data_IF_520166209075
#
_entry.id   IF_520166209075
#
_cell.length_a   1.000
_cell.length_b   1.000
_cell.length_c   1.000
_cell.angle_alpha   90.00
_cell.angle_beta   90.00
_cell.angle_gamma   90.00
#
_symmetry.space_group_name_H-M   'P 1'
#
loop_
_entity.id
_entity.type
_entity.pdbx_description
1 polymer ?
#
# COMPACT_ATOMS: atom_id res chain seq x y z
N UNK A 1 -9.95 0.49 4.84
CA UNK A 1 -10.82 0.02 6.29
C UNK A 1 -10.16 1.27 7.59
N UNK A 2 -9.19 1.15 7.10
CA UNK A 2 -8.17 2.38 7.98
C UNK A 2 -8.11 3.43 8.41
N UNK A 3 -8.60 4.23 7.33
CA UNK A 3 -9.04 5.89 7.26
C UNK A 3 -9.75 6.03 6.28
N UNK A 4 -10.92 6.94 6.54
CA UNK A 4 -11.76 7.41 5.08
C UNK A 4 -10.96 9.34 4.19
N UNK A 5 -11.60 9.06 3.43
CA UNK A 5 -11.46 10.64 3.12
C UNK A 5 -11.71 11.79 3.54
N UNK A 6 -11.05 12.95 3.97
CA UNK A 6 -10.94 14.26 4.62
C UNK A 6 -12.49 14.22 3.90
N UNK A 7 -12.61 14.56 2.56
CA UNK A 7 -14.57 14.91 2.27
C UNK A 7 -15.37 14.12 2.87
N UNK A 8 -14.99 13.42 3.47
CA UNK A 8 -16.86 12.11 3.87
C UNK A 8 -17.07 13.19 5.22
N UNK A 9 -18.41 13.02 4.84
CA UNK A 9 -19.11 13.83 5.95
C UNK A 9 -18.84 13.60 7.68
N UNK A 10 -18.58 12.50 7.96
CA UNK A 10 -17.93 12.19 9.52
C UNK A 10 -16.89 12.65 9.68
N UNK A 11 -15.73 13.15 8.87
CA UNK A 11 -14.75 14.03 9.16
C UNK A 11 -15.19 15.33 8.79
N UNK A 12 -16.20 16.02 8.19
CA UNK A 12 -16.19 17.24 8.14
C UNK A 12 -17.01 17.83 9.20
N UNK A 13 -18.36 16.60 9.73
CA UNK A 13 -18.58 17.02 11.35
C UNK A 13 -17.60 16.80 12.31
N UNK A 14 -16.34 16.34 12.11
CA UNK A 14 -15.74 15.88 13.40
C UNK A 14 -14.68 17.21 13.69
N UNK A 15 -14.11 18.03 12.48
CA UNK A 15 -13.57 19.41 12.35
C UNK A 15 -15.05 20.31 12.96
N UNK A 16 -15.66 20.36 12.70
CA UNK A 16 -16.49 21.03 12.63
C UNK A 16 -16.98 20.89 14.62
N UNK A 17 -17.06 20.39 15.08
CA UNK A 17 -17.19 20.19 16.64
C UNK A 17 -16.36 18.61 17.08
N UNK A 18 -14.74 18.74 17.35
CA UNK A 18 -14.13 18.13 17.62
C UNK A 18 -13.91 17.02 19.03
N UNK A 19 -14.84 17.85 19.74
CA UNK A 19 -15.39 17.19 20.96
C UNK A 19 -16.66 16.72 21.21
N UNK A 20 -17.54 16.49 20.01
CA UNK A 20 -18.62 16.09 19.82
C UNK A 20 -19.09 14.59 19.41
N UNK A 21 -19.82 13.71 18.78
CA UNK A 21 -19.97 12.46 18.69
C UNK A 21 -19.02 12.31 17.60
N UNK A 22 -18.92 13.07 16.56
CA UNK A 22 -18.03 12.41 15.32
C UNK A 22 -16.26 12.93 15.44
N UNK A 23 -16.53 13.43 16.34
CA UNK A 23 -14.68 13.73 16.67
C UNK A 23 -14.23 12.26 17.48
N UNK A 24 -15.20 11.60 18.39
CA UNK A 24 -14.92 10.19 18.50
C UNK A 24 -14.63 9.00 17.35
N UNK A 25 -15.02 9.52 16.37
CA UNK A 25 -14.87 8.75 15.33
C UNK A 25 -13.30 8.49 14.81
N UNK A 26 -12.47 9.26 15.09
CA UNK A 26 -11.39 9.83 14.69
C UNK A 26 -10.01 10.07 15.91
N UNK A 27 -9.07 9.43 15.80
CA UNK A 27 -8.08 10.02 16.54
C UNK A 27 -7.94 11.09 17.03
N UNK A 28 -8.36 12.58 17.21
CA UNK A 28 -8.58 13.70 18.17
C UNK A 28 -7.64 14.05 19.37
N UNK A 29 -6.24 14.44 19.50
CA UNK A 29 -5.77 14.45 20.66
C UNK A 29 -5.17 16.37 20.88
N UNK A 30 -5.14 16.44 22.18
CA UNK A 30 -4.61 17.69 22.36
C UNK A 30 -2.90 17.73 22.51
N UNK A 31 -2.18 18.56 21.27
CA UNK A 31 -1.25 18.80 21.25
C UNK A 31 0.02 19.27 22.67
N UNK A 32 0.89 19.61 22.56
CA UNK A 32 1.97 19.57 23.97
C UNK A 32 2.48 21.07 23.07
N UNK A 33 2.00 22.21 23.85
CA UNK A 33 2.50 23.54 23.71
C UNK A 33 2.10 23.91 22.27
N UNK A 34 1.10 23.64 21.37
CA UNK A 34 1.20 23.84 20.45
C UNK A 34 1.84 23.13 19.45
N UNK A 35 2.52 21.97 19.64
CA UNK A 35 3.28 20.74 18.43
C UNK A 35 2.32 19.58 19.10
N UNK A 36 2.54 19.26 17.47
CA UNK A 36 2.07 17.90 17.71
C UNK A 36 1.65 16.49 18.76
N UNK A 37 0.99 15.72 18.85
CA UNK A 37 0.88 15.21 20.44
C UNK A 37 2.26 14.17 20.95
N UNK A 38 2.94 13.72 19.16
CA UNK A 38 3.42 12.54 19.01
C UNK A 38 4.93 13.39 18.01
N UNK A 39 6.03 12.41 18.08
CA UNK A 39 6.77 12.42 17.03
C UNK A 39 6.69 11.52 15.65
N UNK A 40 5.70 11.15 15.98
CA UNK A 40 5.47 10.00 14.80
C UNK A 40 5.41 10.26 13.34
N UNK A 41 6.07 9.93 11.97
CA UNK A 41 5.93 10.19 10.94
C UNK A 41 5.13 9.52 10.24
N UNK A 42 4.40 9.59 8.92
CA UNK A 42 3.59 8.83 8.26
C UNK A 42 4.32 8.15 7.35
N UNK A 43 3.84 7.54 6.56
CA UNK A 43 4.44 6.86 5.58
C UNK A 43 4.62 6.85 4.41
N UNK A 44 3.79 8.05 4.53
CA UNK A 44 4.20 9.18 3.22
C UNK A 44 5.44 10.64 3.21
N UNK A 45 5.57 10.52 4.23
CA UNK A 45 6.70 11.46 5.05
C UNK A 45 5.68 12.79 5.79
N UNK A 46 6.49 13.03 6.88
CA UNK A 46 6.47 14.82 8.04
C UNK A 46 5.74 13.71 8.92
N UNK A 47 4.63 14.09 9.73
CA UNK A 47 4.43 14.19 10.63
C UNK A 47 3.16 13.51 10.40
N UNK A 48 2.40 12.42 11.06
CA UNK A 48 1.24 12.14 11.50
C UNK A 48 0.28 12.90 11.68
N UNK A 49 0.47 14.14 12.23
CA UNK A 49 -0.39 14.87 12.91
C UNK A 49 -0.63 15.80 12.12
N UNK A 50 -1.73 16.61 11.58
CA UNK A 50 -2.50 17.76 11.04
C UNK A 50 -3.52 18.77 12.31
N UNK A 51 -3.07 19.98 12.17
CA UNK A 51 -3.76 20.61 13.03
C UNK A 51 -5.59 20.42 12.76
N UNK A 52 -6.48 20.74 14.07
CA UNK A 52 -7.99 20.96 13.81
C UNK A 52 -7.92 22.06 13.05
N UNK A 53 -8.93 22.57 12.00
CA UNK A 53 -8.96 23.56 11.88
C UNK A 53 -9.46 24.61 12.56
N UNK A 54 -9.22 25.62 13.09
CA UNK A 54 -9.70 26.67 14.07
C UNK A 54 -9.46 26.51 15.75
N UNK A 55 -8.76 25.40 15.96
CA UNK A 55 -8.46 24.91 17.18
C UNK A 55 -6.46 24.72 17.29
N UNK A 56 -6.27 25.72 17.87
CA UNK A 56 -4.65 26.29 18.37
C UNK A 56 -4.00 24.89 18.73
N UNK A 57 -4.35 24.06 19.34
CA UNK A 57 -3.93 22.67 20.05
C UNK A 57 -4.47 21.29 20.05
N UNK A 58 -5.57 21.19 18.96
CA UNK A 58 -5.77 20.00 19.14
C UNK A 58 -5.38 18.97 17.70
N UNK A 59 -5.45 18.21 17.24
CA UNK A 59 -4.57 17.31 15.81
C UNK A 59 -5.05 16.45 15.84
N UNK A 60 -5.68 15.92 14.33
CA UNK A 60 -6.04 14.46 14.03
C UNK A 60 -4.93 14.02 13.52
N UNK A 61 -4.95 12.41 13.53
CA UNK A 61 -4.33 11.68 13.21
C UNK A 61 -4.54 10.67 11.47
N UNK A 62 -3.29 11.24 10.77
CA UNK A 62 -3.50 9.99 9.94
C UNK A 62 -2.02 9.38 9.27
N UNK A 63 -1.93 8.11 9.14
CA UNK A 63 -0.87 7.46 8.94
C UNK A 63 -0.13 7.46 7.26
N UNK A 64 -1.12 7.82 6.83
CA UNK A 64 -0.70 8.26 5.28
C UNK A 64 -0.79 9.37 4.94
N UNK A 65 -1.93 10.01 3.70
CA UNK A 65 -1.84 11.76 3.33
C UNK A 65 -3.22 12.17 4.31
N UNK A 66 -2.59 13.68 4.76
CA UNK A 66 -3.36 14.63 5.42
C UNK A 66 -4.97 14.63 5.73
N UNK A 67 -5.13 13.90 4.25
CA UNK A 67 -6.55 14.28 3.03
C UNK A 67 -7.18 12.63 3.85
N UNK A 68 -6.41 11.44 4.16
CA UNK A 68 -6.89 10.12 4.64
C UNK A 68 -6.83 10.01 5.96
N UNK A 69 -7.61 10.74 7.12
CA UNK A 69 -7.57 10.61 8.67
C UNK A 69 -8.04 9.54 8.38
N UNK A 70 -7.35 8.84 10.05
CA UNK A 70 -7.53 7.39 10.53
C UNK A 70 -8.62 7.18 11.28
N UNK A 71 -9.50 6.06 10.88
CA UNK A 71 -10.76 5.72 11.60
C UNK A 71 -10.40 4.86 13.32
N UNK A 72 -11.22 5.22 14.38
CA UNK A 72 -10.54 5.21 15.80
C UNK A 72 -11.59 3.40 15.73
N UNK A 73 -10.62 2.68 15.26
CA UNK A 73 -11.24 1.20 15.61
C UNK A 73 -11.64 0.82 16.74
N UNK A 74 -11.09 1.81 18.00
CA UNK A 74 -11.57 1.07 19.26
C UNK A 74 -12.92 1.85 19.69
N UNK A 75 -13.37 2.44 18.90
CA UNK A 75 -15.18 2.93 18.66
C UNK A 75 -16.17 1.90 18.14
N UNK A 76 -16.48 1.52 18.82
CA UNK A 76 -17.39 0.08 18.40
C UNK A 76 -18.63 1.08 17.91
N UNK A 77 -18.93 1.80 17.85
CA UNK A 77 -19.76 2.42 16.48
C UNK A 77 -19.20 2.59 15.56
N UNK A 78 -18.21 3.33 15.51
CA UNK A 78 -17.13 3.52 13.72
C UNK A 78 -17.02 2.00 13.50
N UNK A 79 -16.69 0.23 13.99
CA UNK A 79 -16.64 -0.61 13.52
C UNK A 79 -17.90 -1.06 13.26
N UNK A 80 -19.23 -0.61 13.96
CA UNK A 80 -20.33 -1.22 13.69
C UNK A 80 -20.99 -0.31 11.89
N UNK A 81 -20.71 0.48 11.80
CA UNK A 81 -20.97 1.25 10.94
C UNK A 81 -20.16 0.76 9.65
N UNK A 82 -18.82 0.33 9.65
CA UNK A 82 -17.30 -0.21 8.95
C UNK A 82 -18.59 -1.83 8.22
N UNK A 83 -19.05 -2.27 9.49
CA UNK A 83 -19.32 -3.82 9.16
C UNK A 83 -20.62 -3.73 8.36
N UNK A 84 -21.50 -2.85 8.62
CA UNK A 84 -23.12 -2.72 7.97
C UNK A 84 -22.19 -1.79 6.51
N UNK A 85 -21.38 -1.35 6.01
CA UNK A 85 -21.02 -1.37 4.89
C UNK A 85 -20.36 -2.13 4.10
N UNK A 86 -20.18 -3.05 4.93
CA UNK A 86 -18.90 -3.93 3.86
C UNK A 86 -20.31 -4.99 3.61
N UNK A 87 -21.17 -5.52 4.63
CA UNK A 87 -22.27 -6.66 4.50
C UNK A 87 -23.20 -5.87 3.41
N UNK A 88 -23.48 -4.38 3.39
CA UNK A 88 -24.47 -3.50 2.53
C UNK A 88 -23.86 -3.96 0.87
N UNK A 89 -22.65 -3.93 0.52
CA UNK A 89 -21.96 -4.44 -0.57
C UNK A 89 -22.13 -6.09 -1.19
N UNK A 90 -21.91 -6.87 0.30
CA UNK A 90 -22.34 -8.15 0.10
C UNK A 90 -23.53 -8.81 -0.49
N UNK A 91 -24.43 -7.80 0.24
CA UNK A 91 -25.89 -7.88 0.17
C UNK A 91 -26.29 -7.39 -1.56
N UNK A 92 -25.26 -6.46 -1.85
CA UNK A 92 -25.73 -6.13 -3.74
C UNK A 92 -24.92 -7.77 -4.73
N UNK A 93 -24.14 -8.98 -4.10
CA UNK A 93 -23.62 -9.62 -4.33
C UNK A 93 -22.76 -10.02 -4.69
N UNK A 94 -21.40 -9.06 -4.12
CA UNK A 94 -20.01 -9.01 -4.04
C UNK A 94 -19.91 -10.57 -3.82
N UNK A 95 -18.45 -11.31 -4.18
CA UNK A 95 -18.01 -12.21 -3.93
C UNK A 95 -16.81 -12.02 -2.52
N UNK A 96 -16.70 -11.19 -2.21
CA UNK A 96 -15.68 -10.87 -1.04
C UNK A 96 -14.76 -9.84 -1.27
N UNK A 97 -13.72 -9.44 -0.61
CA UNK A 97 -13.13 -8.00 -0.77
C UNK A 97 -11.27 -7.84 -0.84
N UNK A 98 -10.27 -7.71 -1.44
CA UNK A 98 -9.53 -6.76 -0.48
C UNK A 98 -9.52 -5.99 0.32
N UNK A 99 -9.33 -6.48 1.34
CA UNK A 99 -8.90 -4.89 2.82
C UNK A 99 -7.64 -4.75 2.62
N UNK A 100 -7.61 -3.19 2.72
CA UNK A 100 -6.65 -2.21 2.11
C UNK A 100 -6.08 -1.72 3.98
N UNK A 101 -4.73 -1.76 3.92
CA UNK A 101 -4.20 -1.32 5.24
C UNK A 101 -4.65 -1.66 6.49
N UNK A 102 -4.67 -2.89 6.07
CA UNK A 102 -5.60 -3.78 7.47
C UNK A 102 -4.28 -3.87 8.68
N UNK A 103 -3.39 -3.91 8.21
CA UNK A 103 -2.51 -3.93 9.86
C UNK A 103 -2.25 -2.37 10.76
N UNK A 104 -3.12 -1.48 9.87
CA UNK A 104 -3.00 -0.09 10.66
C UNK A 104 -4.28 -0.27 11.31
N UNK A 105 -5.55 -0.78 11.41
CA UNK A 105 -6.40 -0.82 11.99
C UNK A 105 -6.27 -0.34 13.70
N UNK A 106 -4.82 -1.14 13.94
CA UNK A 106 -4.99 -1.68 15.52
C UNK A 106 -3.86 -0.53 15.96
N UNK A 107 -3.94 0.58 16.64
CA UNK A 107 -2.83 1.60 17.17
C UNK A 107 -2.43 1.19 18.59
N UNK A 108 -1.38 1.61 18.93
CA UNK A 108 -0.50 1.61 20.52
C UNK A 108 -1.47 2.84 20.53
N UNK A 109 -2.14 3.09 21.92
CA UNK A 109 -2.60 3.97 22.50
C UNK A 109 -1.64 4.95 23.23
N UNK A 110 -0.64 4.53 23.67
CA UNK A 110 0.26 5.12 24.79
C UNK A 110 0.91 6.81 24.34
N UNK A 111 0.49 7.09 22.73
CA UNK A 111 0.78 8.16 22.76
C UNK A 111 2.05 9.32 23.27
N UNK A 112 3.22 8.46 22.96
CA UNK A 112 4.61 8.82 23.60
C UNK A 112 5.36 8.66 22.26
N UNK A 113 5.96 10.31 22.62
CA UNK A 113 7.38 10.17 21.70
C UNK A 113 7.99 9.01 21.56
N UNK A 114 8.51 8.63 20.41
CA UNK A 114 9.97 7.68 20.07
C UNK A 114 10.72 7.96 19.93
N UNK A 115 12.08 6.75 19.76
CA UNK A 115 13.32 7.41 19.49
C UNK A 115 13.30 7.68 17.94
N UNK A 116 14.10 8.58 17.33
CA UNK A 116 13.48 8.97 16.36
C UNK A 116 14.74 8.21 15.27
N UNK A 117 14.41 7.92 14.24
CA UNK A 117 15.31 7.08 13.32
C UNK A 117 14.75 7.85 11.54
N UNK A 118 15.29 9.29 11.81
CA UNK A 118 15.65 9.75 10.60
C UNK A 118 15.74 11.09 10.78
N UNK A 119 16.67 11.71 9.79
CA UNK A 119 17.11 13.51 10.36
C UNK A 119 16.21 14.25 10.58
N UNK A 120 15.04 14.02 10.14
CA UNK A 120 13.77 15.01 10.43
C UNK A 120 13.38 15.00 12.17
N UNK A 121 13.95 14.09 12.94
CA UNK A 121 13.93 14.01 14.07
C UNK A 121 12.12 13.13 14.69
N UNK A 122 11.73 12.96 13.42
CA UNK A 122 10.67 11.80 13.42
C UNK A 122 10.84 10.25 13.18
N UNK A 123 9.65 9.48 14.06
CA UNK A 123 10.07 7.98 14.36
C UNK A 123 8.42 6.90 13.71
N UNK A 124 9.10 6.02 12.82
CA UNK A 124 8.51 5.46 11.75
C UNK A 124 6.90 4.89 12.26
N UNK A 125 5.68 5.27 12.12
CA UNK A 125 4.24 5.15 12.26
C UNK A 125 3.90 3.39 12.42
N UNK A 126 4.90 2.94 11.83
CA UNK A 126 4.64 1.57 11.60
C UNK A 126 5.42 1.05 13.23
N UNK A 127 6.08 1.35 13.69
CA UNK A 127 6.62 0.98 15.22
C UNK A 127 5.43 1.04 16.02
N UNK A 128 4.48 1.37 15.69
CA UNK A 128 2.95 1.83 16.87
C UNK A 128 1.72 1.57 16.31
N UNK A 129 2.10 1.03 14.88
CA UNK A 129 0.36 0.21 14.11
C UNK A 129 0.50 -0.93 13.46
N UNK A 130 1.53 -1.58 13.10
CA UNK A 130 1.69 -2.47 12.31
C UNK A 130 2.22 -4.17 13.20
N UNK A 131 2.13 -3.40 13.93
CA UNK A 131 2.61 -4.86 14.87
C UNK A 131 1.68 -5.22 16.11
N UNK A 132 0.47 -4.03 16.66
CA UNK A 132 0.12 -4.20 17.87
C UNK A 132 -0.64 -5.33 18.33
N UNK A 133 -0.34 -5.75 19.63
CA UNK A 133 -1.30 -6.42 20.42
C UNK A 133 -2.75 -6.56 20.17
N UNK A 134 -3.74 -7.32 19.84
CA UNK A 134 -4.92 -7.50 20.07
C UNK A 134 -5.70 -7.40 18.60
N UNK A 135 -4.82 -6.87 17.51
CA UNK A 135 -5.17 -6.52 16.39
C UNK A 135 -6.41 -7.79 15.70
N UNK A 136 -6.05 -8.90 16.41
CA UNK A 136 -6.80 -10.17 15.73
C UNK A 136 -7.96 -10.32 16.21
N UNK A 137 -8.43 -9.70 17.54
CA UNK A 137 -10.02 -9.64 17.92
C UNK A 137 -10.71 -8.80 16.97
N UNK A 138 -10.17 -7.04 16.44
CA UNK A 138 -10.93 -6.88 15.33
C UNK A 138 -11.33 -7.44 14.13
N UNK A 139 -9.89 -8.43 13.85
CA UNK A 139 -10.04 -8.89 12.63
C UNK A 139 -10.93 -10.15 12.34
N UNK A 140 -10.88 -10.79 13.36
CA UNK A 140 -12.09 -11.74 13.93
C UNK A 140 -13.75 -11.54 14.10
N UNK A 141 -13.66 -9.95 14.71
CA UNK A 141 -14.79 -9.46 14.88
C UNK A 141 -15.38 -9.15 13.23
N UNK A 142 -14.46 -8.79 12.79
CA UNK A 142 -15.17 -8.29 10.70
C UNK A 142 -15.23 -9.54 10.34
N UNK A 143 -14.30 -11.00 10.08
CA UNK A 143 -14.68 -12.29 9.82
C UNK A 143 -16.11 -12.40 10.14
N UNK A 144 -16.20 -12.85 11.42
CA UNK A 144 -17.64 -13.05 11.74
C UNK A 144 -18.86 -12.49 11.67
N UNK A 145 -18.93 -11.44 11.65
CA UNK A 145 -20.01 -10.18 10.99
C UNK A 145 -20.09 -10.00 9.52
N UNK A 146 -18.94 -10.04 9.02
CA UNK A 146 -19.31 -9.23 7.51
C UNK A 146 -18.74 -11.03 6.35
N UNK A 147 -18.02 -11.66 6.51
CA UNK A 147 -17.46 -12.33 5.71
C UNK A 147 -17.75 -13.88 5.63
N UNK A 148 -17.72 -14.66 6.72
CA UNK A 148 -18.47 -16.18 7.17
C UNK A 148 -20.03 -16.57 6.90
N UNK A 149 -20.74 -15.21 6.83
CA UNK A 149 -22.13 -15.46 6.40
C UNK A 149 -22.30 -15.39 5.05
N UNK A 150 -21.61 -14.75 4.64
CA UNK A 150 -21.95 -14.55 3.40
C UNK A 150 -20.72 -15.73 2.09
N UNK A 151 -19.81 -16.69 2.59
CA UNK A 151 -18.81 -17.07 2.40
C UNK A 151 -17.93 -16.48 1.42
N UNK A 152 -17.56 -15.29 2.06
CA UNK A 152 -16.57 -14.52 0.95
C UNK A 152 -15.34 -14.65 0.84
N UNK A 153 -14.85 -14.66 -0.46
CA UNK A 153 -13.28 -14.31 -0.35
C UNK A 153 -12.69 -13.53 0.01
N UNK A 154 -11.61 -13.33 1.05
CA UNK A 154 -10.58 -12.37 1.42
C UNK A 154 -9.70 -12.17 1.26
N UNK A 155 -8.96 -10.94 0.61
CA UNK A 155 -7.60 -10.60 0.89
C UNK A 155 -6.95 -9.59 1.55
N UNK A 156 -6.43 -9.88 2.73
CA UNK A 156 -5.93 -8.67 3.72
C UNK A 156 -4.40 -7.94 2.70
N UNK A 157 -4.41 -7.11 2.82
CA UNK A 157 -3.18 -6.22 2.52
C UNK A 157 -2.58 -6.18 3.99
N UNK A 158 -1.57 -7.31 4.32
CA UNK A 158 -1.24 -7.56 5.38
C UNK A 158 0.45 -7.49 5.32
N UNK A 159 0.70 -6.54 5.20
CA UNK A 159 2.61 -6.45 5.20
C UNK A 159 3.22 -7.06 6.38
N UNK A 160 4.49 -8.05 6.35
CA UNK A 160 5.17 -8.35 7.20
C UNK A 160 4.88 -9.36 8.41
N UNK A 161 3.76 -10.00 7.52
CA UNK A 161 3.53 -10.94 8.95
C UNK A 161 4.42 -11.88 9.00
N UNK A 162 4.94 -11.90 10.64
CA UNK A 162 5.38 -13.30 11.13
C UNK A 162 5.09 -14.75 10.74
N UNK A 163 5.89 -15.31 9.97
CA UNK A 163 6.20 -16.96 9.63
C UNK A 163 5.33 -17.27 11.06
N UNK A 164 5.66 -17.16 12.27
CA UNK A 164 4.85 -17.44 13.85
C UNK A 164 3.58 -17.48 13.58
N UNK A 165 2.61 -16.43 13.16
CA UNK A 165 1.54 -15.77 13.00
C UNK A 165 0.79 -15.90 12.13
N UNK A 166 1.74 -16.24 10.86
CA UNK A 166 1.00 -16.44 9.50
C UNK A 166 -0.21 -17.27 9.73
N UNK A 167 -0.32 -18.58 10.42
CA UNK A 167 -1.32 -18.92 10.39
C UNK A 167 -2.81 -18.72 10.86
N UNK A 168 -2.78 -17.41 11.72
CA UNK A 168 -3.67 -16.62 12.50
C UNK A 168 -4.43 -15.55 10.97
N UNK A 169 -3.49 -15.69 10.00
CA UNK A 169 -3.62 -14.78 8.89
C UNK A 169 -4.55 -15.52 7.87
N UNK A 170 -4.07 -17.06 7.44
CA UNK A 170 -4.34 -17.25 6.46
C UNK A 170 -4.70 -18.96 6.51
N UNK A 171 -5.48 -19.14 5.90
CA UNK A 171 -5.85 -20.87 6.02
C UNK A 171 -7.22 -20.92 6.18
N UNK A 172 -7.93 -22.16 6.64
CA UNK A 172 -9.72 -22.17 7.47
C UNK A 172 -9.85 -21.68 8.52
N UNK A 173 -8.60 -21.47 9.67
CA UNK A 173 -9.19 -21.04 10.36
C UNK A 173 -8.55 -18.96 10.32
N UNK A 174 -8.08 -19.43 9.98
CA UNK A 174 -7.17 -17.57 9.31
C UNK A 174 -8.49 -16.59 9.63
N UNK A 175 -7.98 -15.32 9.66
CA UNK A 175 -8.62 -14.04 9.74
C UNK A 175 -9.34 -13.57 8.16
N UNK A 176 -8.64 -13.85 7.11
CA UNK A 176 -8.45 -13.76 5.96
C UNK A 176 -8.55 -15.29 4.52
N UNK A 177 -9.07 -15.33 3.62
CA UNK A 177 -9.06 -16.54 3.12
C UNK A 177 -7.47 -16.47 2.71
N UNK A 178 -6.71 -15.11 2.22
CA UNK A 178 -5.74 -15.13 2.07
C UNK A 178 -4.95 -13.88 2.18
N UNK A 179 -3.49 -13.89 2.36
CA UNK A 179 -2.90 -12.11 2.45
C UNK A 179 -2.14 -12.21 1.03
N UNK A 180 -1.70 -11.33 0.46
CA UNK A 180 -0.32 -10.64 -0.35
C UNK A 180 1.14 -11.46 -0.04
N UNK A 181 1.38 -11.78 -0.55
CA UNK A 181 3.09 -12.18 -1.06
C UNK A 181 3.84 -11.28 -0.74
N UNK A 182 3.97 -10.26 -0.32
CA UNK A 182 4.84 -9.02 -0.52
C UNK A 182 6.34 -9.20 -0.01
N UNK A 183 6.71 -10.16 0.71
CA UNK A 183 8.17 -11.03 0.68
C UNK A 183 9.01 -10.66 -0.12
N UNK A 184 8.79 -11.86 -0.98
CA UNK A 184 9.46 -12.17 -2.35
C UNK A 184 9.67 -11.04 -3.14
N UNK A 185 8.07 -9.77 -3.50
CA UNK A 185 7.98 -8.83 -4.49
C UNK A 185 9.06 -7.25 -3.75
N UNK A 186 9.00 -7.68 -2.73
CA UNK A 186 10.10 -6.53 -1.86
C UNK A 186 11.61 -6.90 -1.56
N UNK A 187 12.29 -7.90 -2.19
CA UNK A 187 13.56 -8.04 -1.84
C UNK A 187 14.16 -7.01 -2.13
N UNK A 188 13.88 -6.21 -3.01
CA UNK A 188 14.64 -4.82 -3.42
C UNK A 188 15.01 -4.27 -2.64
N UNK A 189 14.18 -3.99 -1.55
CA UNK A 189 13.84 -3.01 -0.89
C UNK A 189 14.63 -3.03 0.62
N UNK A 190 16.41 -2.76 0.43
CA UNK A 190 17.49 -2.91 1.46
C UNK A 190 17.54 -1.94 2.49
N UNK A 191 16.94 -0.89 1.82
CA UNK A 191 17.13 0.22 2.82
C UNK A 191 15.49 1.02 3.32
N UNK A 192 15.08 2.34 3.59
CA UNK A 192 14.14 2.88 3.88
C UNK A 192 14.25 4.13 2.70
N UNK A 193 15.23 3.95 1.78
CA UNK A 193 14.73 4.86 0.55
C UNK A 193 14.84 4.66 -0.64
N UNK A 194 14.59 5.00 -1.64
CA UNK A 194 14.81 4.21 -2.97
C UNK A 194 16.11 4.65 -3.42
N UNK A 195 17.18 5.22 -2.72
CA UNK A 195 18.36 5.34 -3.50
C UNK A 195 19.22 3.54 -2.50
N UNK A 196 18.54 3.28 -1.69
CA UNK A 196 18.76 1.94 -1.00
C UNK A 196 18.49 0.68 -1.91
N UNK A 197 17.73 0.71 -2.67
CA UNK A 197 16.81 -0.06 -3.56
C UNK A 197 17.88 -0.39 -4.61
N UNK A 198 17.48 -2.43 -4.42
CA UNK A 198 18.32 -2.52 -5.38
C UNK A 198 17.80 -2.46 -6.92
N UNK A 199 18.61 -2.17 -7.23
CA UNK A 199 18.19 -2.14 -9.37
C UNK A 199 19.42 -2.84 -10.56
N UNK A 200 18.39 -3.60 -10.92
CA UNK A 200 17.74 -4.34 -11.38
C UNK A 200 17.64 -5.57 -9.93
N UNK A 201 16.32 -5.74 -9.54
CA UNK A 201 16.08 -6.76 -8.37
C UNK A 201 17.76 -7.81 -8.26
N UNK A 202 18.38 -8.18 -7.40
CA UNK A 202 18.88 -9.79 -7.97
C UNK A 202 18.22 -10.74 -8.24
N UNK A 203 18.13 -11.67 -9.07
CA UNK A 203 17.25 -12.66 -9.19
C UNK A 203 17.30 -13.59 -8.03
N UNK A 204 18.94 -13.99 -7.59
CA UNK A 204 18.78 -14.84 -6.47
C UNK A 204 18.04 -14.37 -4.78
N UNK A 205 18.30 -12.98 -4.61
CA UNK A 205 17.33 -12.62 -3.56
C UNK A 205 15.86 -12.81 -3.55
N UNK A 206 15.29 -12.07 -4.77
CA UNK A 206 14.09 -13.16 -5.13
C UNK A 206 13.29 -14.58 -4.97
N UNK A 207 14.13 -15.47 -5.63
CA UNK A 207 14.37 -16.46 -5.48
C UNK A 207 14.40 -17.31 -4.59
N UNK A 208 15.61 -16.54 -3.45
CA UNK A 208 15.66 -17.47 -2.35
C UNK A 208 14.52 -16.49 -1.45
N UNK A 209 13.82 -15.71 -1.27
CA UNK A 209 12.62 -15.11 -0.88
C UNK A 209 11.65 -15.63 -1.23
N UNK A 210 11.88 -16.01 -2.40
CA UNK A 210 10.25 -16.62 -2.68
C UNK A 210 10.48 -18.31 -2.83
N UNK A 211 11.72 -19.16 -2.26
CA UNK A 211 11.54 -20.35 -1.92
C UNK A 211 11.33 -19.84 -0.61
N UNK A 212 11.75 -19.55 0.03
CA UNK A 212 11.93 -19.44 1.83
C UNK A 212 10.12 -19.62 2.04
N UNK A 213 9.14 -18.52 1.34
CA UNK A 213 8.07 -18.37 1.66
C UNK A 213 7.02 -19.27 1.33
N UNK A 214 7.72 -19.93 -0.46
CA UNK A 214 6.55 -21.33 -0.21
C UNK A 214 6.66 -22.34 0.39
N UNK A 215 7.64 -22.35 1.56
CA UNK A 215 8.12 -23.59 2.56
C UNK A 215 7.33 -23.19 3.20
N UNK A 216 7.17 -22.10 4.13
CA UNK A 216 6.18 -21.52 5.28
C UNK A 216 5.11 -21.66 5.00
N UNK A 217 4.51 -21.34 3.84
CA UNK A 217 2.96 -21.09 3.69
C UNK A 217 2.70 -22.71 3.32
N UNK A 218 3.29 -23.80 3.41
CA UNK A 218 3.08 -25.38 2.71
C UNK A 218 2.26 -25.56 4.45
N UNK A 219 2.34 -25.30 5.46
CA UNK A 219 1.30 -25.65 6.60
C UNK A 219 0.32 -24.64 7.14
N UNK A 220 0.69 -23.50 6.39
CA UNK A 220 -0.25 -22.53 6.64
C UNK A 220 -1.13 -22.13 6.08
N UNK A 221 -1.57 -22.53 4.88
CA UNK A 221 -2.44 -22.61 3.53
C UNK A 221 -1.88 -21.76 2.26
N UNK A 222 -2.49 -20.89 1.85
CA UNK A 222 -1.87 -20.35 0.29
C UNK A 222 -1.92 -18.74 0.70
N UNK A 223 -1.28 -18.23 -0.35
CA UNK A 223 -0.64 -17.08 -0.41
C UNK A 223 -1.23 -16.55 -1.64
N UNK A 224 -1.99 -14.99 -1.76
CA UNK A 224 -2.05 -14.19 -2.88
C UNK A 224 -0.51 -13.92 -3.81
N UNK A 225 -0.22 -14.67 -5.10
CA UNK A 225 0.89 -14.22 -5.63
C UNK A 225 1.17 -13.42 -6.14
N UNK A 226 2.16 -11.95 -6.12
CA UNK A 226 1.67 -11.01 -6.99
C UNK A 226 3.39 -10.80 -7.30
N UNK A 227 3.92 -9.92 -8.50
CA UNK A 227 5.32 -9.72 -8.78
C UNK A 227 4.94 -8.79 -8.80
N UNK A 228 3.58 -7.66 -9.31
CA UNK A 228 3.56 -6.17 -9.43
C UNK A 228 1.69 -6.46 -8.76
N UNK A 229 1.58 -4.71 -8.58
CA UNK A 229 0.71 -4.31 -7.80
C UNK A 229 0.75 -2.41 -8.46
N UNK A 230 -0.89 -2.30 -7.61
CA UNK A 230 -1.07 -0.88 -8.15
C UNK A 230 -0.23 0.35 -7.54
N UNK A 231 0.58 -0.21 -6.41
CA UNK A 231 1.37 0.30 -5.39
C UNK A 231 3.58 -0.12 -5.77
N UNK A 232 3.62 -0.50 -6.92
CA UNK A 232 5.11 -1.03 -7.05
C UNK A 232 5.04 -0.42 -8.16
N UNK A 233 6.47 -0.37 -9.00
CA UNK A 233 7.04 -0.17 -10.04
C UNK A 233 6.54 -1.58 -11.47
N UNK A 234 6.76 -1.65 -12.47
CA UNK A 234 6.03 -3.17 -12.96
C UNK A 234 7.35 -3.92 -12.73
N UNK A 235 6.57 -5.66 -12.69
CA UNK A 235 7.42 -5.97 -12.40
C UNK A 235 8.60 -6.67 -13.85
N UNK A 236 7.93 -6.36 -14.90
CA UNK A 236 9.30 -6.51 -15.79
C UNK A 236 10.22 -5.52 -15.52
N UNK A 237 10.13 -4.33 -15.14
CA UNK A 237 11.36 -3.38 -15.31
C UNK A 237 12.36 -3.08 -13.95
N UNK A 238 11.34 -4.18 -12.76
CA UNK A 238 12.06 -4.66 -11.79
C UNK A 238 13.19 -6.08 -11.88
N UNK A 239 12.38 -6.77 -12.57
CA UNK A 239 13.27 -8.31 -12.56
C UNK A 239 13.93 -8.16 -13.80
N UNK A 240 13.89 -7.57 -14.92
CA UNK A 240 14.53 -7.86 -15.87
C UNK A 240 15.26 -7.00 -16.07
N UNK A 241 16.69 -6.51 -16.87
CA UNK A 241 17.13 -5.36 -17.55
C UNK A 241 16.42 -5.09 -18.80
N UNK A 242 16.18 -3.61 -19.08
CA UNK A 242 15.45 -3.08 -20.53
C UNK A 242 16.27 -3.87 -21.32
N UNK A 243 17.40 -3.93 -21.91
CA UNK A 243 18.18 -4.83 -22.64
C UNK A 243 17.65 -6.31 -22.73
N UNK A 244 17.30 -6.88 -22.00
CA UNK A 244 16.79 -8.57 -21.84
C UNK A 244 15.26 -8.58 -22.13
N UNK A 245 14.53 -7.65 -22.31
CA UNK A 245 13.19 -7.73 -22.76
C UNK A 245 13.06 -8.35 -23.78
N UNK A 246 11.62 -9.65 -23.93
CA UNK A 246 11.87 -10.15 -24.64
C UNK A 246 10.26 -11.21 -24.41
N UNK A 247 10.05 -11.73 -25.64
CA UNK A 247 9.08 -12.81 -25.22
C UNK A 247 9.45 -14.04 -24.00
N UNK A 248 10.82 -14.62 -24.34
CA UNK A 248 11.59 -15.63 -23.37
C UNK A 248 11.28 -15.24 -21.99
N UNK A 249 11.65 -13.85 -21.44
CA UNK A 249 12.38 -13.11 -20.32
C UNK A 249 10.96 -13.26 -19.56
N UNK A 250 10.08 -12.27 -20.07
CA UNK A 250 8.47 -11.88 -19.62
C UNK A 250 7.70 -13.01 -19.46
N UNK A 251 7.75 -14.26 -20.10
CA UNK A 251 7.53 -15.78 -20.30
C UNK A 251 7.34 -16.24 -18.92
N UNK A 252 9.29 -16.17 -18.51
CA UNK A 252 9.91 -17.24 -17.78
C UNK A 252 9.08 -16.21 -16.43
N UNK A 253 9.48 -15.01 -16.33
CA UNK A 253 8.50 -14.25 -15.38
C UNK A 253 7.27 -14.61 -14.85
N UNK A 254 6.20 -14.66 -15.72
CA UNK A 254 5.12 -15.50 -15.51
C UNK A 254 4.66 -16.41 -15.11
N UNK A 255 5.87 -17.60 -15.82
CA UNK A 255 5.69 -19.10 -15.69
C UNK A 255 6.28 -19.46 -14.51
N UNK A 256 6.87 -18.58 -13.40
CA UNK A 256 7.54 -18.75 -12.15
C UNK A 256 6.45 -18.18 -11.41
N UNK A 257 5.38 -16.98 -11.37
CA UNK A 257 4.38 -16.85 -10.31
C UNK A 257 3.39 -17.71 -10.44
N UNK A 258 2.77 -18.34 -11.72
CA UNK A 258 1.93 -18.99 -12.24
C UNK A 258 2.13 -20.83 -11.50
N UNK A 259 3.37 -20.90 -11.49
CA UNK A 259 3.50 -22.69 -10.83
C UNK A 259 3.84 -22.39 -9.73
N UNK A 260 4.01 -21.27 -8.87
CA UNK A 260 4.00 -21.22 -7.70
C UNK A 260 2.87 -21.95 -6.97
N UNK A 261 2.78 -22.13 -5.20
CA UNK A 261 1.93 -22.17 -4.51
C UNK A 261 0.86 -21.11 -4.29
N UNK A 262 -0.21 -21.30 -4.48
CA UNK A 262 -0.77 -19.88 -4.19
C UNK A 262 -1.84 -19.45 -5.00
N UNK A 263 -2.50 -18.31 -5.00
CA UNK A 263 -3.45 -17.97 -5.98
C UNK A 263 -2.76 -16.29 -6.74
N UNK A 264 -2.64 -17.00 -8.09
CA UNK A 264 -2.08 -15.62 -9.02
C UNK A 264 -3.06 -14.76 -8.91
N UNK A 265 -2.51 -13.38 -8.52
CA UNK A 265 -2.93 -11.71 -8.92
C UNK A 265 -2.62 -11.48 -10.22
N UNK A 266 -2.75 -11.52 -11.47
CA UNK A 266 -2.42 -10.81 -12.49
C UNK A 266 -2.75 -9.08 -12.51
N UNK A 267 -1.89 -8.52 -12.55
CA UNK A 267 -2.05 -6.93 -12.12
C UNK A 267 -2.31 -6.72 -13.58
N UNK A 268 -3.23 -5.79 -14.04
CA UNK A 268 -3.61 -5.45 -15.09
C UNK A 268 -2.47 -4.79 -16.50
N UNK A 269 -2.04 -5.29 -17.34
CA UNK A 269 -0.66 -5.20 -18.29
C UNK A 269 0.04 -5.59 -17.94
N UNK A 270 0.33 -6.65 -16.86
CA UNK A 270 1.28 -7.45 -16.53
C UNK A 270 1.11 -8.79 -18.10
N UNK A 271 0.54 -9.12 -18.27
CA UNK A 271 0.17 -10.23 -18.75
C UNK A 271 0.35 -9.64 -20.46
N UNK A 272 0.80 -8.53 -20.89
CA UNK A 272 1.33 -8.04 -22.35
C UNK A 272 2.93 -7.57 -21.95
N UNK A 273 3.29 -7.67 -20.98
CA UNK A 273 4.55 -7.19 -20.83
C UNK A 273 4.70 -5.71 -20.21
N UNK A 274 3.69 -4.89 -20.05
CA UNK A 274 4.00 -3.80 -19.77
C UNK A 274 4.82 -3.56 -19.10
N UNK A 275 5.95 -2.04 -19.03
CA UNK A 275 6.68 -1.91 -18.15
C UNK A 275 6.73 -0.22 -17.74
N UNK A 276 8.07 -0.15 -17.20
CA UNK A 276 8.02 1.48 -16.41
C UNK A 276 8.22 2.45 -17.85
N UNK A 277 7.41 3.90 -17.41
CA UNK A 277 8.36 4.32 -18.63
C UNK A 277 9.06 6.07 -17.99
N UNK A 278 9.80 6.51 -19.05
CA UNK A 278 10.55 7.12 -18.26
C UNK A 278 10.18 8.92 -17.93
N UNK A 279 9.82 9.33 -16.73
CA UNK A 279 9.26 10.44 -16.01
C UNK A 279 9.70 12.06 -15.93
N UNK A 280 9.61 12.74 -16.33
CA UNK A 280 9.69 13.93 -16.07
C UNK A 280 9.76 14.63 -14.49
N UNK A 281 10.44 15.04 -13.75
CA UNK A 281 9.99 15.40 -12.49
C UNK A 281 8.53 16.14 -12.20
N UNK A 282 8.00 17.12 -13.10
CA UNK A 282 6.85 17.49 -12.74
C UNK A 282 5.13 16.69 -13.63
N UNK A 283 5.55 15.35 -14.13
CA UNK A 283 4.57 14.35 -14.29
C UNK A 283 3.98 13.66 -13.01
N UNK A 284 5.03 13.67 -11.80
CA UNK A 284 4.74 12.83 -10.72
C UNK A 284 3.73 13.00 -10.07
N UNK A 285 2.94 12.25 -9.69
CA UNK A 285 1.45 12.42 -9.06
C UNK A 285 1.77 11.72 -7.42
N UNK A 286 2.24 10.39 -7.38
CA UNK A 286 2.63 9.74 -6.24
C UNK A 286 3.76 10.58 -5.31
N UNK A 287 2.93 10.91 -3.78
CA UNK A 287 3.82 11.98 -3.17
C UNK A 287 4.94 11.06 -2.01
N UNK A 288 4.76 9.52 -2.66
CA UNK A 288 6.19 9.12 -1.78
C UNK A 288 7.14 9.46 -2.81
N UNK A 289 7.25 9.22 -3.99
CA UNK A 289 8.41 9.01 -5.09
C UNK A 289 8.60 10.59 -5.54
N UNK A 290 7.53 12.03 -4.99
CA UNK A 290 8.16 13.43 -4.70
C UNK A 290 9.29 13.38 -3.57
N UNK A 291 8.18 12.98 -3.06
CA UNK A 291 9.54 12.88 -1.24
C UNK A 291 10.99 11.80 -1.40
N UNK A 292 11.00 10.99 -2.61
CA UNK A 292 11.89 10.05 -2.27
C UNK A 292 13.13 10.82 -3.54
N UNK A 293 12.63 11.66 -3.79
CA UNK A 293 13.38 12.42 -4.84
C UNK A 293 14.02 13.52 -4.26
N UNK A 294 13.10 14.38 -3.34
CA UNK A 294 13.56 15.24 -2.38
C UNK A 294 15.22 14.76 -1.32
N UNK A 295 14.57 13.78 -0.89
CA UNK A 295 15.56 12.93 0.11
C UNK A 295 16.92 13.18 -0.77
N UNK A 296 16.74 12.31 -1.91
CA UNK A 296 17.80 11.93 -2.82
C UNK A 296 18.42 12.83 -2.94
N UNK A 297 18.17 14.49 -3.32
CA UNK A 297 18.50 15.35 -3.22
C UNK A 297 19.28 16.11 -2.33
N UNK A 298 18.86 15.85 -1.15
CA UNK A 298 18.99 16.17 -0.24
C UNK A 298 20.49 15.77 0.30
N UNK A 299 20.74 14.25 -0.12
CA UNK A 299 22.14 13.38 0.38
C UNK A 299 23.26 13.76 -0.89
N UNK A 300 22.63 14.75 -1.54
CA UNK A 300 23.60 15.43 -2.33
C UNK A 300 23.38 14.39 -3.85
N UNK A 301 22.87 13.36 -4.22
CA UNK A 301 22.41 13.39 -5.73
C UNK A 301 22.38 14.31 -6.41
N UNK A 302 22.92 14.59 -8.22
CA UNK A 302 22.48 14.83 -9.31
C UNK A 302 20.85 14.99 -9.47
N UNK A 303 20.37 16.43 -9.80
CA UNK A 303 19.24 16.08 -10.74
C UNK A 303 18.87 14.90 -11.45
N UNK A 304 19.77 14.57 -12.19
CA UNK A 304 19.46 13.28 -13.36
C UNK A 304 19.58 12.26 -12.68
N UNK A 305 20.72 11.60 -11.37
CA UNK A 305 20.60 10.34 -10.28
C UNK A 305 19.16 10.61 -9.75
N UNK A 306 18.80 11.85 -8.81
CA UNK A 306 17.51 11.64 -8.22
C UNK A 306 16.50 11.70 -9.36
N UNK A 307 15.95 11.73 -10.31
CA UNK A 307 15.54 11.31 -11.06
C UNK A 307 15.24 10.03 -11.59
N UNK A 308 15.90 9.44 -12.28
CA UNK A 308 16.61 8.32 -12.82
C UNK A 308 16.04 7.55 -11.46
N UNK A 309 16.24 7.58 -10.43
CA UNK A 309 16.00 6.50 -9.47
C UNK A 309 14.48 6.71 -8.87
N UNK A 310 14.20 8.02 -8.67
CA UNK A 310 12.38 8.15 -8.39
C UNK A 310 11.99 7.73 -9.55
N UNK A 311 12.12 7.75 -10.77
CA UNK A 311 11.13 7.15 -11.60
C UNK A 311 11.27 5.58 -11.61
N UNK A 312 12.11 5.19 -11.62
CA UNK A 312 12.35 3.47 -11.62
C UNK A 312 11.50 3.05 -10.48
N UNK A 313 11.52 3.80 -9.23
CA UNK A 313 10.68 3.10 -8.16
C UNK A 313 9.36 3.85 -7.84
N UNK A 314 8.96 4.51 -8.67
CA UNK A 314 7.82 5.41 -8.73
C UNK A 314 6.44 4.21 -8.56
N UNK A 315 5.52 4.52 -8.23
CA UNK A 315 4.36 3.73 -7.92
C UNK A 315 3.46 4.15 -9.35
N UNK A 316 3.93 5.31 -10.03
CA UNK A 316 3.13 5.99 -11.44
C UNK A 316 3.44 5.24 -12.33
N UNK A 317 4.18 4.37 -12.14
CA UNK A 317 4.49 3.64 -12.94
C UNK A 317 3.42 2.23 -13.43
N UNK A 318 2.59 1.53 -12.37
CA UNK A 318 2.00 0.91 -12.50
C UNK A 318 0.36 1.47 -12.96
N UNK A 319 0.59 3.11 -12.84
CA UNK A 319 -0.83 3.44 -13.20
C UNK A 319 -1.23 4.35 -13.84
N UNK A 320 -0.04 4.08 -15.18
CA UNK A 320 -0.09 4.46 -16.73
C UNK A 320 -1.12 3.94 -17.41
N UNK A 321 -2.29 4.27 -18.30
CA UNK A 321 -2.85 4.25 -18.89
C UNK A 321 -2.72 2.89 -19.35
N UNK A 322 -3.63 1.49 -19.71
CA UNK A 322 -3.65 0.40 -20.32
C UNK A 322 -3.40 0.54 -21.92
N UNK A 323 -2.47 -0.18 -22.57
CA UNK A 323 -1.94 0.24 -23.39
C UNK A 323 -2.85 -1.01 -24.59
N UNK A 324 -3.59 -0.42 -24.94
CA UNK A 324 -5.15 -1.75 -26.00
C UNK A 324 -4.21 -1.84 -27.06
N UNK A 325 -3.88 -0.91 -27.98
CA UNK A 325 -3.27 -0.98 -29.34
C UNK A 325 -2.23 0.05 -29.55
N UNK A 326 -2.02 0.51 -30.88
CA UNK A 326 -0.74 1.17 -31.62
C UNK A 326 -1.67 2.82 -31.41
N UNK A 327 -3.10 3.08 -31.41
CA UNK A 327 -3.47 4.66 -31.81
C UNK A 327 -2.92 5.05 -30.62
N UNK A 328 -3.49 6.55 -31.09
CA UNK A 328 -3.47 7.62 -29.70
C UNK A 328 -3.54 7.11 -28.58
N UNK A 329 -3.27 7.35 -27.79
CA UNK A 329 -3.36 7.42 -26.15
C UNK A 329 -3.29 5.79 -26.25
N UNK A 330 -2.31 4.95 -26.99
CA UNK A 330 -2.64 3.79 -26.78
C UNK A 330 -4.14 2.58 -26.89
N UNK A 331 -4.58 3.84 -27.71
CA UNK A 331 -6.72 3.26 -27.94
C UNK A 331 -7.38 3.39 -26.29
N UNK A 332 -6.51 3.75 -25.09
CA UNK A 332 -7.42 4.16 -23.71
C UNK A 332 -8.43 5.38 -23.47
N UNK A 333 -8.11 6.16 -24.34
CA UNK A 333 -8.98 7.21 -24.74
C UNK A 333 -8.90 8.07 -25.42
N UNK A 334 -9.85 9.07 -25.99
CA UNK A 334 -10.34 9.88 -27.56
C UNK A 334 -9.80 11.17 -26.73
N UNK A 335 -9.39 11.36 -25.53
CA UNK A 335 -9.23 12.57 -25.08
C UNK A 335 -7.48 12.22 -23.92
N UNK A 336 -6.89 13.47 -24.16
CA UNK A 336 -5.52 13.37 -23.19
C UNK A 336 -5.96 12.92 -22.02
N UNK A 337 -5.18 11.24 -21.45
CA UNK A 337 -5.21 10.59 -20.30
C UNK A 337 -4.72 11.90 -19.29
N UNK A 338 -5.12 11.68 -18.22
CA UNK A 338 -4.29 12.51 -16.97
C UNK A 338 -3.06 12.46 -16.50
N UNK A 339 -3.07 11.00 -16.47
CA UNK A 339 -1.56 10.45 -16.58
C UNK A 339 -0.98 10.11 -17.74
N UNK A 340 0.41 9.63 -18.26
CA UNK A 340 0.91 9.86 -19.24
C UNK A 340 0.87 8.88 -19.95
N UNK A 341 0.54 7.99 -20.91
CA UNK A 341 0.61 6.63 -21.80
C UNK A 341 2.34 6.24 -21.99
N UNK A 342 2.67 5.41 -21.56
CA UNK A 342 3.86 4.91 -21.95
C UNK A 342 4.40 4.57 -23.04
N UNK A 343 5.32 5.26 -23.50
CA UNK A 343 6.02 5.60 -25.13
C UNK A 343 6.02 4.04 -26.02
N UNK A 344 6.20 2.99 -25.18
CA UNK A 344 6.32 2.41 -26.06
C UNK A 344 5.07 1.34 -26.15
N UNK A 345 3.94 1.86 -26.20
CA UNK A 345 2.73 1.15 -26.38
C UNK A 345 2.48 1.09 -27.89
N UNK A 346 3.33 1.52 -28.68
CA UNK A 346 3.37 1.20 -30.53
C UNK A 346 3.67 -0.33 -30.20
N UNK A 347 4.65 -1.13 -29.35
CA UNK A 347 4.49 -2.53 -29.90
C UNK A 347 4.22 -3.31 -28.59
N UNK A 348 3.92 -2.78 -27.35
CA UNK A 348 3.66 -3.48 -26.57
C UNK A 348 2.37 -2.79 -26.08
N UNK A 349 1.56 -3.96 -26.76
CA UNK A 349 -0.38 -3.69 -26.40
C UNK A 349 -1.14 -4.78 -26.61
N UNK A 350 -2.28 -4.41 -26.43
CA UNK A 350 -3.26 -6.28 -26.40
C UNK A 350 -2.93 -6.71 -28.10
N UNK A 351 -3.37 -5.61 -28.79
CA UNK A 351 -3.25 -5.89 -30.67
C UNK A 351 -2.16 -6.42 -30.91
#
# INVERSE_FOLDING_TARGET
VNHCSSQHEWFQKAMADPDGEYGTYFYIKEGKNGQPPTNWRSYFGGSVWEKVPGYENKFYLHSFAKEQPDLNWENEVVREKIYEMICWWMDQGLAGFRIDAIMNIKKDLIWSDLEPDGPDGLADVYKVTGKVKGIGDFLLEMKHRCFEPYDALTVGEAMFVKEEILPQFIGDQGYFSTIFAFEPCHAYRKGKNYMDYGWPQPFDDWKKETFHNQKIIEKAGFEANIIENHDQPRGASLFIPEEDYGFYSLSALAMIMLCQRGLPFLYQGQEIGMSNRRWEYAEFNDLETINQYHIAREAGMSEEQALKIASHHSRDNARTPMQWNHDENAGFSTEKPWMPVNENYKIVNVK
#
